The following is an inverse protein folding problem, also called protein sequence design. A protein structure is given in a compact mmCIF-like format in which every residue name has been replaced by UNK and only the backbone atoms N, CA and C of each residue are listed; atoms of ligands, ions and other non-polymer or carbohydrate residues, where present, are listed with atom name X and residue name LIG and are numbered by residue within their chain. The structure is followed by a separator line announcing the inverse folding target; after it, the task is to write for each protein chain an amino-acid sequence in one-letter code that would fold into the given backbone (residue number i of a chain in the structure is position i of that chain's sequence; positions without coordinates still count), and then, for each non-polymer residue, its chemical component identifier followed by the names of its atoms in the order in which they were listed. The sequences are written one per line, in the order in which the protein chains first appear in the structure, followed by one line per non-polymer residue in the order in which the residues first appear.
data_IF_259132467306
#
_entry.id   IF_259132467306
#
_cell.length_a   1.000
_cell.length_b   1.000
_cell.length_c   1.000
_cell.angle_alpha   90.00
_cell.angle_beta   90.00
_cell.angle_gamma   90.00
#
_symmetry.space_group_name_H-M   'P 1'
#
loop_
_entity.id
_entity.type
_entity.pdbx_description
1 polymer ?
#
# COMPACT_ATOMS: atom_id res chain seq x y z
N UNK A 1 -3.65 15.23 -11.87
CA UNK A 1 -2.64 13.57 -11.55
C UNK A 1 -1.64 14.28 -10.36
N UNK A 2 -1.01 15.41 -10.62
CA UNK A 2 0.10 15.78 -9.80
C UNK A 2 -0.53 15.60 -8.09
N UNK A 3 -1.28 16.44 -7.84
CA UNK A 3 -1.88 16.34 -6.36
C UNK A 3 -2.18 15.26 -5.82
N UNK A 4 -2.44 14.17 -6.43
CA UNK A 4 -2.72 13.03 -6.07
C UNK A 4 -1.58 12.32 -5.72
N UNK A 5 0.06 12.74 -6.46
CA UNK A 5 0.74 11.66 -6.52
C UNK A 5 1.60 12.84 -5.00
N UNK A 6 1.40 14.33 -4.68
CA UNK A 6 2.32 14.82 -3.94
C UNK A 6 1.32 14.24 -2.39
N UNK A 7 -0.02 14.07 -2.29
CA UNK A 7 -0.58 13.47 -1.71
C UNK A 7 0.25 11.79 -0.85
N UNK A 8 0.46 10.95 -2.12
CA UNK A 8 1.01 9.97 -1.43
C UNK A 8 2.76 9.80 -0.62
N UNK A 9 3.02 11.14 -1.30
CA UNK A 9 4.55 11.40 -0.96
C UNK A 9 3.99 11.68 0.51
N UNK A 10 3.46 12.17 1.12
CA UNK A 10 2.93 13.19 2.23
C UNK A 10 2.63 11.89 3.55
N UNK A 11 2.28 10.52 2.63
CA UNK A 11 1.67 9.48 3.32
C UNK A 11 2.68 8.53 4.35
N UNK A 12 2.56 8.46 5.82
CA UNK A 12 3.11 7.53 6.86
C UNK A 12 2.88 6.32 6.75
N UNK A 13 2.50 5.70 5.51
CA UNK A 13 2.42 4.01 5.17
C UNK A 13 3.40 3.27 5.84
N UNK A 14 4.33 3.40 5.47
CA UNK A 14 5.62 2.72 6.22
C UNK A 14 6.42 2.14 7.38
N UNK A 15 5.37 3.06 8.46
CA UNK A 15 5.58 2.97 9.85
C UNK A 15 4.72 1.61 10.07
N UNK A 16 3.66 1.08 9.29
CA UNK A 16 3.60 -0.02 9.45
C UNK A 16 3.27 -0.67 8.44
N UNK A 17 3.83 -0.49 7.22
CA UNK A 17 3.35 -1.74 6.12
C UNK A 17 4.97 -1.88 5.49
N UNK A 18 5.40 -2.80 5.18
CA UNK A 18 6.39 -3.01 4.54
C UNK A 18 6.86 -3.05 2.62
N UNK A 19 7.91 -2.71 2.21
CA UNK A 19 7.63 -2.76 0.90
C UNK A 19 7.94 -4.72 0.55
N UNK A 20 6.23 -4.62 -0.09
CA UNK A 20 6.70 -6.02 -0.60
C UNK A 20 7.12 -6.35 -2.22
N UNK A 21 7.14 -8.07 -2.14
CA UNK A 21 8.12 -7.81 -3.37
C UNK A 21 7.34 -7.61 -4.44
N UNK A 22 7.96 -7.37 -5.78
CA UNK A 22 7.65 -7.81 -6.99
C UNK A 22 7.93 -9.01 -7.45
N UNK A 23 7.60 -9.85 -7.60
CA UNK A 23 7.84 -11.45 -8.49
C UNK A 23 7.59 -11.83 -9.46
N UNK A 24 8.37 -12.64 -10.39
CA UNK A 24 7.71 -12.79 -11.28
C UNK A 24 6.95 -14.27 -11.41
N UNK A 25 5.88 -14.04 -11.92
CA UNK A 25 5.21 -15.19 -12.21
C UNK A 25 5.54 -16.09 -13.59
N UNK A 26 5.69 -17.15 -13.28
CA UNK A 26 6.91 -18.03 -14.70
C UNK A 26 5.84 -18.37 -15.21
N UNK A 27 4.68 -19.22 -14.83
CA UNK A 27 3.66 -19.95 -15.04
C UNK A 27 2.66 -19.28 -16.20
N UNK A 28 2.37 -18.39 -15.59
CA UNK A 28 1.30 -17.17 -16.09
C UNK A 28 2.11 -16.74 -17.22
N UNK A 29 3.14 -15.80 -16.80
CA UNK A 29 4.11 -15.54 -18.03
C UNK A 29 4.18 -15.97 -19.35
N UNK A 30 4.41 -17.70 -19.31
CA UNK A 30 4.96 -18.66 -20.53
C UNK A 30 3.25 -18.78 -21.25
N UNK A 31 2.05 -19.19 -20.32
CA UNK A 31 0.95 -19.18 -20.87
C UNK A 31 0.14 -18.24 -21.54
N UNK A 32 0.36 -16.52 -20.62
CA UNK A 32 -0.16 -15.94 -21.79
C UNK A 32 0.24 -14.97 -22.35
N UNK A 33 1.94 -15.90 -22.49
CA UNK A 33 3.03 -15.15 -23.84
C UNK A 33 3.77 -13.74 -23.46
N UNK A 34 3.44 -13.12 -22.22
CA UNK A 34 3.51 -12.43 -21.49
C UNK A 34 4.26 -11.66 -20.38
N UNK A 35 5.32 -10.76 -19.81
CA UNK A 35 5.91 -11.04 -18.69
C UNK A 35 4.92 -10.45 -17.28
N UNK A 36 4.41 -11.79 -16.56
CA UNK A 36 3.63 -11.10 -15.38
C UNK A 36 4.37 -10.66 -14.44
N UNK A 37 3.97 -10.11 -13.84
CA UNK A 37 4.54 -9.93 -12.92
C UNK A 37 3.49 -9.88 -11.44
N UNK A 38 3.87 -9.84 -9.74
CA UNK A 38 2.97 -10.25 -9.05
C UNK A 38 3.58 -9.15 -7.74
N UNK A 39 2.13 -8.16 -7.46
CA UNK A 39 2.72 -7.61 -6.13
C UNK A 39 2.69 -8.24 -4.84
N UNK A 40 2.93 -8.61 -4.21
CA UNK A 40 2.85 -9.67 -3.34
C UNK A 40 2.39 -8.92 -2.03
N UNK A 41 1.60 -8.16 -1.54
CA UNK A 41 0.82 -7.38 -0.93
C UNK A 41 0.27 -8.51 0.52
N UNK A 42 0.02 -9.77 0.19
CA UNK A 42 -0.02 -11.34 0.78
C UNK A 42 1.40 -11.15 2.02
N UNK A 43 2.19 -10.79 1.73
CA UNK A 43 2.64 -10.94 2.82
C UNK A 43 3.60 -9.77 3.50
N UNK A 44 2.42 -8.73 3.85
CA UNK A 44 1.81 -7.37 4.77
C UNK A 44 1.78 -8.79 6.34
N UNK A 45 2.10 -8.12 7.49
CA UNK A 45 1.20 -8.42 8.74
C UNK A 45 -0.03 -9.11 8.77
N UNK A 46 -0.63 -8.03 7.72
CA UNK A 46 -2.33 -8.76 7.78
C UNK A 46 -3.05 -8.83 6.59
N UNK A 47 -2.22 -9.81 6.08
CA UNK A 47 -2.11 -11.04 4.53
C UNK A 47 -2.67 -9.64 3.50
N UNK A 48 -2.82 -8.56 3.53
CA UNK A 48 -3.75 -7.83 2.58
C UNK A 48 -2.71 -6.38 2.26
N UNK A 49 -3.36 -5.81 1.48
CA UNK A 49 -2.73 -4.05 1.24
C UNK A 49 -3.75 -3.17 2.08
N UNK A 50 -4.87 -3.78 2.75
CA UNK A 50 -5.99 -3.02 3.68
C UNK A 50 -5.48 -2.06 4.59
N UNK A 51 -3.87 -2.70 5.41
CA UNK A 51 -3.17 -1.83 6.34
C UNK A 51 -2.97 -0.60 5.94
N UNK A 52 -2.54 -0.45 5.04
CA UNK A 52 -1.95 1.09 4.31
C UNK A 52 -3.13 2.02 4.51
N UNK A 53 -4.24 2.20 3.49
CA UNK A 53 -5.43 2.54 3.96
C UNK A 53 -5.75 3.08 4.94
N UNK A 54 -6.26 2.23 5.57
CA UNK A 54 -6.63 1.91 7.46
C UNK A 54 -5.67 2.90 8.58
N UNK A 55 -4.75 2.64 8.06
CA UNK A 55 -3.60 3.61 9.13
C UNK A 55 -3.89 4.98 8.27
N UNK A 56 -3.56 5.32 7.08
CA UNK A 56 -3.14 6.87 6.67
C UNK A 56 -4.69 7.56 7.29
N UNK A 57 -5.92 6.78 7.13
CA UNK A 57 -7.14 7.41 7.53
C UNK A 57 -7.42 7.48 9.27
N UNK A 58 -6.66 6.63 9.85
CA UNK A 58 -6.25 6.83 11.43
C UNK A 58 -5.81 7.92 11.85
N UNK A 59 -4.40 8.23 11.10
CA UNK A 59 -3.73 9.25 10.89
C UNK A 59 -4.55 10.71 11.03
N UNK A 60 -5.25 10.64 9.84
CA UNK A 60 -5.57 11.68 9.61
C UNK A 60 -6.75 11.81 10.29
N UNK A 61 -7.62 11.14 11.22
CA UNK A 61 -8.68 11.17 12.07
C UNK A 61 -7.76 11.76 13.34
N UNK A 62 -6.63 11.25 13.56
CA UNK A 62 -5.90 11.85 14.93
C UNK A 62 -5.27 12.74 14.89
N UNK A 63 -5.11 13.41 13.74
CA UNK A 63 -4.75 14.82 13.56
C UNK A 63 -6.13 16.03 13.72
N UNK A 64 -7.01 15.56 13.10
CA UNK A 64 -8.44 16.42 13.11
C UNK A 64 -8.79 16.16 14.19
N UNK A 65 -8.53 15.60 15.76
CA UNK A 65 -8.97 15.92 16.87
C UNK A 65 -8.70 17.21 17.54
N UNK A 66 -10.11 17.70 17.34
CA UNK A 66 -10.14 19.38 17.65
C UNK A 66 -9.87 18.95 19.81
N UNK A 67 -9.23 19.83 20.01
CA UNK A 67 -8.94 19.61 20.96
C UNK A 67 -10.14 19.28 22.25
N UNK A 68 -10.65 18.48 22.77
CA UNK A 68 -11.85 18.16 23.39
C UNK A 68 -11.60 19.29 24.65
N UNK A 69 -12.35 20.68 24.71
CA UNK A 69 -12.77 21.87 25.63
C UNK A 69 -13.72 21.25 26.20
#
# INVERSE_FOLDING_TARGET
MQKIIDLVHATRVYEVASESPLSVAHQLSVRSKNTIYLKREDKQVVHSFKLRGAYQKYLACRLNKKPKV
#
